data_IF_119066477301
#
_entry.id   IF_119066477301
#
_cell.length_a   1.000
_cell.length_b   1.000
_cell.length_c   1.000
_cell.angle_alpha   90.00
_cell.angle_beta   90.00
_cell.angle_gamma   90.00
#
_symmetry.space_group_name_H-M   'P 1'
#
loop_
_entity.id
_entity.type
_entity.pdbx_description
1 polymer ?
#
# COMPACT_ATOMS: atom_id res chain seq x y z
N UNK A 1 21.96 -7.22 8.85
CA UNK A 1 21.44 -7.79 7.55
C UNK A 1 20.12 -6.83 7.03
N UNK A 2 20.74 -6.07 5.77
CA UNK A 2 19.20 -5.50 5.30
C UNK A 2 17.64 -6.10 5.21
N UNK A 3 16.85 -5.60 5.32
CA UNK A 3 15.25 -6.11 5.26
C UNK A 3 14.68 -4.83 5.12
N UNK A 4 13.74 -5.49 3.70
CA UNK A 4 13.38 -4.47 2.57
C UNK A 4 11.67 -4.75 3.34
N UNK A 5 10.51 -4.46 3.51
CA UNK A 5 9.06 -4.64 4.11
C UNK A 5 8.46 -3.69 3.22
N UNK A 6 7.09 -4.38 2.35
CA UNK A 6 6.40 -3.29 2.14
C UNK A 6 5.50 -3.19 2.84
N UNK A 7 5.33 -1.35 2.31
CA UNK A 7 4.10 -0.82 3.42
C UNK A 7 2.76 -0.97 3.02
N UNK A 8 2.49 -1.23 1.44
CA UNK A 8 1.51 -1.60 0.91
C UNK A 8 0.96 -2.95 0.83
N UNK A 9 -0.21 -3.03 0.96
CA UNK A 9 -1.14 -4.47 0.82
C UNK A 9 -1.27 -5.12 -1.04
N UNK A 10 -0.92 -6.12 -1.13
CA UNK A 10 -1.57 -6.50 -2.39
C UNK A 10 -2.60 -5.96 -2.98
N UNK A 11 -2.23 -5.13 -4.96
CA UNK A 11 -3.39 -4.89 -5.47
C UNK A 11 -3.63 -5.77 -6.16
N UNK A 12 -5.22 -5.89 -6.18
CA UNK A 12 -6.14 -6.91 -6.68
C UNK A 12 -6.69 -6.48 -8.49
N UNK A 13 -6.38 -5.65 -8.50
CA UNK A 13 -7.17 -5.24 -10.51
C UNK A 13 -5.94 -4.48 -11.35
N UNK A 14 -4.39 -4.75 -11.04
CA UNK A 14 -3.60 -4.83 -12.48
C UNK A 14 -2.46 -4.81 -11.75
N UNK A 15 -1.65 -6.25 -12.95
CA UNK A 15 -0.16 -6.50 -12.24
C UNK A 15 0.72 -5.33 -12.54
N UNK A 16 0.76 -4.38 -12.98
CA UNK A 16 1.73 -3.47 -14.05
C UNK A 16 2.31 -2.83 -12.76
N UNK A 17 1.78 -2.22 -11.77
CA UNK A 17 2.20 -1.38 -10.79
C UNK A 17 2.22 -2.58 -9.09
N UNK A 18 2.29 -3.71 -9.03
CA UNK A 18 2.66 -4.46 -7.62
C UNK A 18 3.21 -3.93 -6.71
N UNK A 19 3.29 -3.28 -5.69
CA UNK A 19 4.39 -2.90 -4.41
C UNK A 19 4.91 -4.69 -3.92
N UNK A 20 4.55 -5.64 -4.88
CA UNK A 20 5.53 -7.32 -4.26
C UNK A 20 6.66 -7.02 -5.64
N UNK A 21 6.69 -6.84 -7.00
CA UNK A 21 7.52 -6.11 -8.18
C UNK A 21 8.70 -4.92 -7.27
N UNK A 22 8.26 -4.22 -6.77
CA UNK A 22 9.19 -3.22 -5.81
C UNK A 22 10.51 -3.82 -4.89
N UNK A 23 9.75 -4.43 -4.22
CA UNK A 23 10.06 -5.20 -3.00
C UNK A 23 10.65 -6.50 -3.55
N UNK A 24 10.65 -7.35 -4.70
CA UNK A 24 11.30 -8.06 -5.46
C UNK A 24 12.41 -7.29 -6.07
N UNK A 25 12.62 -6.71 -6.67
CA UNK A 25 13.55 -6.11 -7.41
C UNK A 25 14.43 -5.38 -6.32
N UNK A 26 14.16 -5.03 -5.30
CA UNK A 26 15.31 -4.42 -4.48
C UNK A 26 15.93 -5.26 -3.90
N UNK A 27 15.40 -6.61 -3.36
CA UNK A 27 15.78 -7.62 -2.83
C UNK A 27 17.17 -8.15 -4.00
N UNK A 28 16.77 -8.84 -4.64
CA UNK A 28 17.50 -8.48 -6.01
C UNK A 28 19.01 -8.32 -6.04
N UNK A 29 18.91 -7.10 -6.14
CA UNK A 29 20.03 -5.83 -6.29
C UNK A 29 20.73 -5.78 -5.26
N UNK A 30 20.31 -5.51 -3.86
CA UNK A 30 20.68 -5.56 -2.46
C UNK A 30 21.14 -6.53 -1.75
N UNK A 31 20.51 -8.15 -2.12
CA UNK A 31 20.43 -9.60 -1.57
C UNK A 31 19.73 -9.42 -0.16
N UNK A 32 18.99 -8.41 0.08
CA UNK A 32 18.21 -8.30 1.51
C UNK A 32 17.03 -9.33 1.33
N UNK A 33 16.73 -9.49 2.50
CA UNK A 33 15.52 -9.96 2.84
C UNK A 33 14.03 -9.34 2.89
N UNK A 34 13.10 -9.83 2.12
CA UNK A 34 11.70 -9.12 1.35
C UNK A 34 10.43 -9.70 2.48
N UNK A 35 10.38 -8.72 2.54
CA UNK A 35 8.74 -9.15 3.64
C UNK A 35 7.53 -8.30 2.64
N UNK A 36 6.32 -9.00 2.49
CA UNK A 36 5.55 -8.74 1.90
C UNK A 36 3.96 -8.26 2.89
N UNK A 37 3.33 -7.19 2.42
CA UNK A 37 2.42 -7.22 3.66
C UNK A 37 0.99 -7.72 3.04
N UNK A 38 0.75 -9.17 3.93
CA UNK A 38 -0.51 -10.25 3.06
C UNK A 38 -1.65 -9.68 3.19
N UNK A 39 -2.36 -8.63 3.29
CA UNK A 39 -3.49 -7.86 2.90
C UNK A 39 -3.66 -7.53 1.89
N UNK A 40 -5.16 -7.42 1.13
CA UNK A 40 -5.19 -6.01 0.03
C UNK A 40 -4.84 -4.73 0.96
N UNK A 41 -4.61 -3.53 -0.18
CA UNK A 41 -4.59 -2.14 0.19
C UNK A 41 -5.77 -1.97 0.42
N UNK A 42 -7.08 -2.21 -0.10
CA UNK A 42 -7.83 -1.44 0.60
C UNK A 42 -9.14 -2.30 0.84
N UNK A 43 -10.09 -2.43 2.37
CA UNK A 43 -10.71 -3.27 2.57
C UNK A 43 -12.35 -2.79 2.50
N UNK A 44 -13.15 -3.63 2.36
CA UNK A 44 -14.90 -2.95 1.48
C UNK A 44 -15.21 -2.16 2.71
N UNK A 45 -15.00 -2.57 4.11
CA UNK A 45 -15.33 -1.94 5.17
C UNK A 45 -14.47 -2.48 6.01
N UNK A 46 -15.02 -1.30 6.94
CA UNK A 46 -14.29 -1.40 8.62
C UNK A 46 -14.10 -2.15 9.66
N UNK A 47 -15.33 -3.89 9.36
CA UNK A 47 -15.25 -4.96 9.84
C UNK A 47 -14.36 -5.20 8.87
N UNK A 48 -14.38 -5.99 7.87
CA UNK A 48 -13.29 -6.41 6.43
C UNK A 48 -12.12 -6.43 7.29
N UNK A 49 -11.62 -5.10 7.49
CA UNK A 49 -10.24 -4.41 7.81
C UNK A 49 -10.23 -5.31 9.13
N UNK A 50 -11.14 -5.27 10.03
CA UNK A 50 -10.51 -5.68 11.68
C UNK A 50 -10.18 -7.20 11.40
N UNK A 51 -11.38 -8.03 10.27
CA UNK A 51 -10.84 -9.70 9.75
C UNK A 51 -9.88 -9.70 9.60
N UNK A 52 -9.50 -8.79 8.23
CA UNK A 52 -7.95 -8.90 7.30
C UNK A 52 -6.67 -8.82 8.78
N UNK A 53 -6.95 -7.87 9.91
CA UNK A 53 -5.69 -7.65 10.08
C UNK A 53 -5.06 -8.24 11.62
N UNK A 54 -6.67 -9.10 11.95
CA UNK A 54 -6.55 -10.26 12.96
C UNK A 54 -5.72 -11.62 12.49
N UNK A 55 -5.74 -11.69 11.16
CA UNK A 55 -4.82 -12.83 10.44
C UNK A 55 -3.36 -13.60 11.59
N UNK A 56 -3.51 -14.25 11.65
CA UNK A 56 -1.81 -14.97 12.09
C UNK A 56 -0.77 -14.38 11.19
N UNK A 57 0.07 -13.56 11.58
CA UNK A 57 1.45 -13.35 10.50
C UNK A 57 1.24 -12.22 10.36
N UNK A 58 -0.06 -10.95 10.34
CA UNK A 58 -0.03 -9.72 9.72
C UNK A 58 0.81 -8.65 10.78
N UNK A 59 0.69 -8.92 12.15
CA UNK A 59 1.37 -8.38 12.66
C UNK A 59 2.26 -7.87 13.24
N UNK A 60 3.43 -9.23 12.75
CA UNK A 60 4.90 -9.29 12.81
C UNK A 60 4.92 -8.47 11.77
N UNK A 61 4.06 -8.56 10.61
CA UNK A 61 5.12 -7.59 9.16
C UNK A 61 4.68 -6.44 9.48
N UNK A 62 3.51 -5.96 10.16
CA UNK A 62 3.33 -4.30 10.08
C UNK A 62 3.90 -3.65 11.47
N UNK A 63 4.79 -4.53 12.39
CA UNK A 63 5.74 -3.95 13.41
C UNK A 63 7.03 -4.00 12.70
N UNK A 64 7.38 -5.28 11.69
CA UNK A 64 8.28 -4.96 10.88
C UNK A 64 8.65 -3.26 10.21
N UNK A 65 7.38 -3.30 9.65
CA UNK A 65 7.15 -1.84 8.71
C UNK A 65 7.30 -0.95 9.80
N UNK A 66 6.80 -0.91 10.36
CA UNK A 66 7.33 -0.09 11.51
C UNK A 66 8.39 0.56 12.88
N UNK A 67 9.69 -0.22 12.37
CA UNK A 67 10.53 -0.30 13.05
C UNK A 67 11.91 -0.22 11.64
N UNK A 68 10.91 0.24 10.28
CA UNK A 68 12.09 0.53 9.37
C UNK A 68 12.82 1.81 9.35
N UNK A 69 14.29 1.86 9.54
CA UNK A 69 15.08 3.05 9.74
C UNK A 69 14.79 4.05 8.29
N UNK A 70 14.18 3.41 7.29
CA UNK A 70 14.19 4.68 6.32
C UNK A 70 12.85 4.25 5.86
N UNK A 71 12.17 4.76 5.24
CA UNK A 71 10.96 4.80 4.17
C UNK A 71 10.77 5.75 3.14
N UNK A 72 10.71 4.75 2.24
CA UNK A 72 10.27 5.46 0.42
C UNK A 72 8.94 5.28 0.36
N UNK A 73 8.54 6.39 0.21
CA UNK A 73 6.80 6.71 -0.36
C UNK A 73 6.84 7.91 -1.61
N UNK A 74 5.83 7.58 -2.29
CA UNK A 74 5.33 7.89 -3.47
C UNK A 74 4.22 9.62 -2.71
N UNK A 75 4.05 10.52 -3.33
CA UNK A 75 3.40 11.89 -3.13
C UNK A 75 2.31 11.54 -4.36
N UNK A 76 1.55 11.73 -4.01
CA UNK A 76 -0.15 11.08 -5.21
C UNK A 76 -0.90 12.86 -4.67
N UNK A 77 -1.59 13.11 -6.17
CA UNK A 77 -2.75 13.87 -6.04
C UNK A 77 -3.70 13.35 -5.73
N UNK A 78 -4.69 14.41 -5.27
CA UNK A 78 -6.29 14.35 -4.80
C UNK A 78 -6.90 14.70 -6.63
N UNK A 79 -6.23 15.01 -7.15
CA UNK A 79 -7.06 15.65 -8.26
C UNK A 79 -7.52 14.38 -9.30
N UNK A 80 -8.46 14.64 -9.96
CA UNK A 80 -9.55 13.88 -10.58
C UNK A 80 -8.76 12.74 -11.98
N UNK A 81 -8.02 13.09 -11.84
CA UNK A 81 -7.01 12.32 -12.52
C UNK A 81 -5.81 11.71 -11.65
N UNK A 82 -5.97 11.48 -10.60
CA UNK A 82 -4.80 10.66 -9.84
C UNK A 82 -4.65 9.11 -10.40
N UNK A 83 -4.08 8.82 -9.72
CA UNK A 83 -3.30 7.24 -10.39
C UNK A 83 -4.34 6.62 -9.56
N UNK A 84 -4.55 6.69 -8.19
CA UNK A 84 -5.81 5.83 -7.78
C UNK A 84 -6.53 5.70 -8.64
N UNK A 85 -7.67 6.60 -9.39
CA UNK A 85 -8.49 6.54 -9.89
C UNK A 85 -8.44 6.40 -11.15
N UNK A 86 -7.10 6.36 -12.00
CA UNK A 86 -6.75 5.74 -13.23
C UNK A 86 -6.84 4.50 -13.62
N UNK A 87 -6.30 3.85 -11.94
CA UNK A 87 -5.82 2.89 -11.87
C UNK A 87 -7.35 1.95 -11.43
N UNK A 88 -7.99 2.58 -10.73
CA UNK A 88 -9.80 1.81 -10.56
C UNK A 88 -9.31 1.63 -9.19
N UNK A 89 -8.61 1.92 -8.52
CA UNK A 89 -8.28 1.39 -6.98
C UNK A 89 -9.27 2.07 -6.08
N UNK A 90 -9.55 3.46 -6.66
CA UNK A 90 -10.51 4.29 -5.81
C UNK A 90 -11.23 4.77 -7.03
N UNK A 91 -12.79 4.97 -6.91
CA UNK A 91 -14.04 5.36 -7.23
C UNK A 91 -13.80 6.88 -7.42
N UNK A 92 -14.23 7.41 -9.11
CA UNK A 92 -14.17 8.64 -8.59
C UNK A 92 -15.47 10.03 -7.57
N UNK A 93 -16.03 8.75 -7.91
CA UNK A 93 -17.33 9.60 -6.67
C UNK A 93 -16.53 9.54 -5.21
N UNK A 94 -15.48 8.77 -4.46
CA UNK A 94 -14.60 8.39 -3.49
C UNK A 94 -13.53 9.78 -3.32
N UNK A 95 -13.17 9.91 -4.90
CA UNK A 95 -12.19 11.00 -4.73
C UNK A 95 -12.82 12.11 -4.84
N UNK A 96 -13.82 12.50 -5.17
CA UNK A 96 -14.48 13.79 -5.09
C UNK A 96 -15.10 14.03 -3.64
N UNK A 97 -15.21 13.37 -2.85
CA UNK A 97 -15.46 13.07 -1.76
C UNK A 97 -14.36 13.24 -0.58
N UNK A 98 -13.05 12.97 -0.76
CA UNK A 98 -12.04 13.34 -0.03
C UNK A 98 -11.56 15.06 -0.46
N UNK A 99 -12.03 15.09 -1.79
CA UNK A 99 -11.22 16.71 -2.45
C UNK A 99 -12.28 17.74 -1.50
N UNK A 100 -13.80 17.41 -1.36
CA UNK A 100 -14.87 18.11 -0.85
C UNK A 100 -14.26 18.31 0.82
N UNK A 101 -13.64 17.38 1.31
CA UNK A 101 -13.17 17.27 3.18
C UNK A 101 -12.27 17.44 2.94
N UNK A 102 -11.55 18.85 1.88
CA UNK A 102 -9.97 19.21 1.89
C UNK A 102 -8.95 18.61 1.69
N UNK A 103 -9.10 16.82 1.12
CA UNK A 103 -8.00 16.15 0.72
C UNK A 103 -7.12 17.15 -0.58
N UNK A 104 -6.05 17.36 -0.50
CA UNK A 104 -5.39 17.67 -1.80
C UNK A 104 -4.35 17.23 -2.07
N UNK A 105 -3.51 15.52 -1.31
CA UNK A 105 -3.25 14.37 -2.24
C UNK A 105 -3.16 13.26 -1.46
N UNK A 106 -2.31 12.49 -1.26
CA UNK A 106 -1.61 11.56 -0.65
C UNK A 106 -0.67 10.92 -1.01
N UNK A 107 -0.28 10.31 0.55
CA UNK A 107 1.27 9.48 0.57
C UNK A 107 1.43 8.17 0.82
N UNK A 108 2.25 7.58 0.09
CA UNK A 108 1.98 5.92 -0.13
C UNK A 108 1.98 5.62 -1.24
#
# INVERSE_FOLDING_TARGET
RIRVVSLLGGLTRKFSANPHDVIHRLAERTGAEAYVMPVPMFANTAEDRIVLLGQKGINEVFDLARSADLLFAGIGTAEREASLVATGMIEKGEMEEIRRNGGVGELL
#
